data_IF_058239181411
#
_entry.id   IF_058239181411
#
_cell.length_a   1.000
_cell.length_b   1.000
_cell.length_c   1.000
_cell.angle_alpha   90.00
_cell.angle_beta   90.00
_cell.angle_gamma   90.00
#
_symmetry.space_group_name_H-M   'P 1'
#
loop_
_entity.id
_entity.type
_entity.pdbx_description
1 polymer ?
#
# COMPACT_ATOMS: atom_id res chain seq x y z
N UNK A 1 15.11 0.52 21.91
CA UNK A 1 13.80 -0.24 21.49
C UNK A 1 13.85 -1.23 20.60
N UNK A 2 13.55 -2.53 20.62
CA UNK A 2 13.95 -3.29 19.74
C UNK A 2 13.04 -3.32 18.40
N UNK A 3 13.80 -4.14 17.34
CA UNK A 3 13.27 -3.60 16.17
C UNK A 3 11.78 -5.34 15.97
N UNK A 4 11.11 -5.04 15.73
CA UNK A 4 10.37 -6.23 15.11
C UNK A 4 11.23 -7.26 14.29
N UNK A 5 10.34 -8.14 14.32
CA UNK A 5 11.71 -9.33 13.04
C UNK A 5 10.81 -9.09 11.95
N UNK A 6 11.09 -9.73 10.66
CA UNK A 6 10.42 -9.59 9.50
C UNK A 6 9.06 -10.53 9.90
N UNK A 7 9.14 -11.88 10.26
CA UNK A 7 8.31 -12.45 10.15
C UNK A 7 7.20 -11.87 11.51
N UNK A 8 7.29 -11.24 11.86
CA UNK A 8 6.36 -10.59 12.70
C UNK A 8 5.36 -9.53 12.10
N UNK A 9 6.02 -8.52 11.61
CA UNK A 9 5.84 -7.58 10.58
C UNK A 9 4.40 -8.44 9.88
N UNK A 10 4.90 -9.67 9.19
CA UNK A 10 4.00 -10.22 8.24
C UNK A 10 2.83 -10.72 9.17
N UNK A 11 3.01 -11.04 10.03
CA UNK A 11 1.51 -11.55 11.00
C UNK A 11 0.98 -10.15 11.14
N UNK A 12 1.35 -9.15 11.45
CA UNK A 12 0.87 -7.85 11.68
C UNK A 12 -0.09 -7.49 10.24
N UNK A 13 1.27 -7.63 9.20
CA UNK A 13 0.09 -6.95 7.88
C UNK A 13 -0.93 -7.89 7.50
N UNK A 14 -0.53 -9.27 7.99
CA UNK A 14 -1.70 -9.96 7.77
C UNK A 14 -3.16 -9.86 8.57
N UNK A 15 -3.05 -9.49 10.05
CA UNK A 15 -4.12 -9.42 10.69
C UNK A 15 -4.91 -7.92 10.38
N UNK A 16 -4.03 -7.03 9.88
CA UNK A 16 -4.50 -5.39 9.96
C UNK A 16 -4.98 -5.17 8.62
N UNK A 17 -5.77 -4.74 8.13
CA UNK A 17 -5.88 -4.30 6.51
C UNK A 17 -5.31 -2.72 6.57
N UNK A 18 -5.41 -2.08 7.64
CA UNK A 18 -4.94 -0.70 7.98
C UNK A 18 -4.30 -0.19 9.07
N UNK A 19 -3.42 0.20 8.92
CA UNK A 19 -2.32 0.70 10.06
C UNK A 19 -2.59 2.17 10.30
N UNK A 20 -2.56 2.75 11.18
CA UNK A 20 -2.24 4.74 11.88
C UNK A 20 -1.07 5.27 11.06
N UNK A 21 -1.49 6.02 11.20
CA UNK A 21 0.58 6.48 10.65
C UNK A 21 1.22 6.37 11.79
N UNK A 22 0.84 6.43 12.95
CA UNK A 22 1.52 6.14 13.87
C UNK A 22 1.94 5.18 14.63
N UNK A 23 1.46 4.00 13.92
CA UNK A 23 2.04 2.42 14.36
C UNK A 23 3.09 2.22 12.91
N UNK A 24 3.12 3.03 11.79
CA UNK A 24 3.76 2.31 10.54
C UNK A 24 5.31 2.67 11.04
N UNK A 25 5.85 3.43 12.00
CA UNK A 25 7.11 2.78 12.45
C UNK A 25 7.77 1.55 13.24
N UNK A 26 6.85 0.96 13.58
CA UNK A 26 6.88 -0.19 14.27
C UNK A 26 7.23 -1.37 12.96
N UNK A 27 6.81 -0.78 12.16
CA UNK A 27 7.06 -2.33 11.03
C UNK A 27 8.11 -1.82 9.99
N UNK A 28 9.26 -2.61 9.98
CA UNK A 28 10.42 -2.86 9.48
C UNK A 28 10.19 -3.10 7.99
N UNK A 29 10.89 -1.87 6.90
CA UNK A 29 11.19 -2.04 5.37
C UNK A 29 12.56 -2.10 5.08
N UNK A 30 12.34 -2.82 4.23
CA UNK A 30 14.04 -3.33 3.05
C UNK A 30 14.60 -1.00 2.79
N UNK A 31 15.52 -0.97 3.29
CA UNK A 31 15.89 0.43 3.04
C UNK A 31 16.09 0.70 1.07
N UNK A 32 16.18 -0.37 0.72
CA UNK A 32 16.49 0.02 -1.32
C UNK A 32 14.90 -0.70 -1.86
N UNK A 33 13.55 -0.60 -1.07
CA UNK A 33 12.21 -0.47 -1.35
C UNK A 33 11.95 0.75 -1.77
N UNK A 34 12.25 0.70 -2.93
CA UNK A 34 11.88 2.54 -3.52
C UNK A 34 10.38 2.71 -2.97
N UNK A 35 8.93 2.07 -3.01
CA UNK A 35 7.78 2.20 -2.60
C UNK A 35 7.82 2.61 -0.87
N UNK A 36 8.26 1.64 -0.46
CA UNK A 36 8.22 1.63 1.14
C UNK A 36 8.64 2.98 1.73
N UNK A 37 10.32 2.96 0.88
CA UNK A 37 10.86 4.41 1.28
C UNK A 37 10.47 5.43 1.15
N UNK A 38 9.71 5.88 0.19
CA UNK A 38 9.06 7.32 -0.66
C UNK A 38 7.95 6.84 0.29
N UNK A 39 7.28 6.06 0.96
CA UNK A 39 5.54 5.89 1.98
C UNK A 39 6.51 6.17 3.15
N UNK A 40 7.58 5.83 3.46
CA UNK A 40 8.09 6.26 5.21
C UNK A 40 8.06 8.10 5.18
N UNK A 41 8.75 8.62 4.42
CA UNK A 41 9.08 9.88 3.56
C UNK A 41 8.36 10.97 3.44
N UNK A 42 6.63 10.63 3.56
CA UNK A 42 6.08 11.29 2.58
C UNK A 42 5.35 12.21 3.78
N UNK A 43 5.13 11.77 5.13
CA UNK A 43 4.94 12.60 6.29
C UNK A 43 3.80 13.24 6.41
N UNK A 44 2.52 13.01 5.35
CA UNK A 44 1.51 13.68 5.74
C UNK A 44 0.51 12.23 6.03
N UNK A 45 -0.85 12.61 5.56
CA UNK A 45 -1.70 11.57 6.16
C UNK A 45 -1.54 10.11 5.24
N UNK A 46 -1.06 9.28 6.63
CA UNK A 46 -0.19 7.99 5.83
C UNK A 46 -1.24 7.13 6.34
N UNK A 47 -1.33 6.14 5.18
CA UNK A 47 -2.09 4.66 5.95
C UNK A 47 -1.62 3.51 5.44
N UNK A 48 -1.28 2.71 6.04
CA UNK A 48 -0.45 0.90 5.66
C UNK A 48 -1.67 0.08 5.45
N UNK A 49 -1.62 0.03 4.28
CA UNK A 49 -3.02 -1.45 4.34
C UNK A 49 -2.14 -2.82 3.97
N UNK A 50 -2.25 -4.33 4.55
CA UNK A 50 -2.11 -5.01 3.91
C UNK A 50 -3.06 -6.22 4.61
N UNK A 51 -3.23 -7.78 4.19
CA UNK A 51 -3.85 -8.25 4.31
C UNK A 51 -3.27 -9.83 3.86
N UNK A 52 -3.49 -11.10 4.49
CA UNK A 52 -3.31 -12.28 4.23
C UNK A 52 -4.14 -12.57 2.42
N UNK A 53 -3.17 -13.44 2.03
CA UNK A 53 -3.79 -14.15 0.06
C UNK A 53 -5.59 -14.47 0.69
N UNK A 54 -6.50 -14.25 -0.39
CA UNK A 54 -7.81 -15.19 -0.26
C UNK A 54 -8.53 -14.33 -0.79
N UNK A 55 -9.31 -15.37 -1.17
CA UNK A 55 -10.47 -14.92 -2.26
C UNK A 55 -11.46 -13.81 -2.16
N UNK A 56 -11.45 -12.61 -2.68
CA UNK A 56 -11.89 -11.40 -2.86
C UNK A 56 -11.43 -10.61 -1.49
N UNK A 57 -10.53 -11.26 -1.21
CA UNK A 57 -9.56 -10.06 -0.22
C UNK A 57 -9.34 -8.94 -1.11
N UNK A 58 -8.71 -9.22 -2.58
CA UNK A 58 -7.51 -8.59 -3.13
C UNK A 58 -8.62 -7.30 -3.79
N UNK A 59 -9.97 -7.26 -3.54
CA UNK A 59 -10.79 -5.98 -4.04
C UNK A 59 -11.53 -5.58 -2.81
N UNK A 60 -11.15 -6.12 -1.52
CA UNK A 60 -11.20 -4.86 -0.32
C UNK A 60 -10.45 -4.20 -0.50
N UNK A 61 -8.97 -4.98 -0.60
CA UNK A 61 -8.05 -3.56 -0.50
C UNK A 61 -7.70 -2.46 -1.04
N UNK A 62 -8.33 -3.11 -2.08
CA UNK A 62 -8.28 -2.11 -3.47
C UNK A 62 -9.53 -1.19 -2.93
N UNK A 63 -10.39 -1.55 -2.60
CA UNK A 63 -11.83 -0.59 -2.23
C UNK A 63 -11.29 0.36 -1.14
N UNK A 64 -11.00 -0.23 -0.52
CA UNK A 64 -10.69 0.96 1.26
C UNK A 64 -9.80 2.27 0.71
N UNK A 65 -8.53 2.81 0.32
CA UNK A 65 -7.91 3.48 0.03
C UNK A 65 -8.93 3.70 -1.33
N UNK A 66 -9.46 4.26 -1.96
CA UNK A 66 -10.67 4.60 -2.97
C UNK A 66 -11.35 5.93 -1.44
N UNK A 67 -11.21 4.93 -0.74
CA UNK A 67 -12.39 6.23 -0.09
C UNK A 67 -11.09 7.73 0.31
N UNK A 68 -9.88 7.79 0.28
CA UNK A 68 -9.28 8.88 0.65
C UNK A 68 -8.38 9.49 -0.59
N UNK A 69 -8.67 8.57 -1.62
CA UNK A 69 -8.22 9.42 -2.67
C UNK A 69 -8.56 10.35 -3.22
N UNK A 70 -9.33 11.36 -2.75
CA UNK A 70 -10.23 12.61 -2.68
C UNK A 70 -9.23 13.69 -2.41
N UNK A 71 -8.32 13.09 -1.12
CA UNK A 71 -7.66 14.25 -0.03
C UNK A 71 -6.24 13.97 -0.64
N UNK A 72 -5.49 15.26 -0.84
CA UNK A 72 -4.63 15.88 -1.83
C UNK A 72 -2.86 15.30 -0.71
N UNK A 73 -3.25 14.84 1.08
CA UNK A 73 -2.51 14.67 1.46
C UNK A 73 -2.20 13.40 1.85
N UNK A 74 -3.14 12.38 1.12
CA UNK A 74 -3.09 11.24 1.79
C UNK A 74 -1.91 10.78 0.81
N UNK A 75 -1.78 9.83 1.44
CA UNK A 75 -0.87 8.73 1.29
C UNK A 75 -0.88 7.76 1.93
N UNK A 76 -0.66 6.29 0.67
CA UNK A 76 -1.20 4.78 1.11
C UNK A 76 -0.50 3.90 0.68
N UNK A 77 -0.23 2.87 1.57
CA UNK A 77 1.03 1.87 1.21
C UNK A 77 0.38 0.48 1.00
N UNK A 78 0.20 -0.57 0.34
CA UNK A 78 -0.54 -1.80 0.03
C UNK A 78 0.60 -2.60 -0.03
N UNK A 79 0.62 -3.73 0.77
CA UNK A 79 1.88 -5.05 0.85
C UNK A 79 0.52 -6.31 0.66
N UNK A 80 1.62 -6.94 -0.19
CA UNK A 80 1.05 -8.36 -0.01
C UNK A 80 2.30 -8.85 0.02
N UNK A 81 2.55 -10.37 0.53
CA UNK A 81 3.35 -11.10 0.95
C UNK A 81 4.44 -11.46 -0.53
N UNK A 82 4.25 -11.46 -1.54
CA UNK A 82 5.03 -12.36 -2.30
C UNK A 82 4.83 -11.08 -3.40
N UNK A 83 6.05 -11.01 -4.28
CA UNK A 83 5.43 -10.45 -5.85
C UNK A 83 4.60 -10.64 -7.00
N UNK A 84 4.04 -12.13 -6.82
CA UNK A 84 2.94 -12.80 -7.50
C UNK A 84 1.47 -11.98 -7.03
N UNK A 85 1.60 -12.12 -5.97
CA UNK A 85 0.40 -11.26 -5.48
C UNK A 85 -0.07 -9.96 -5.68
N UNK A 86 1.23 -9.30 -5.53
CA UNK A 86 1.80 -8.30 -5.93
C UNK A 86 1.43 -7.46 -7.49
N UNK A 87 1.69 -8.86 -8.14
CA UNK A 87 1.63 -8.52 -9.72
C UNK A 87 -0.07 -8.41 -9.89
N UNK A 88 -0.64 -9.69 -8.88
CA UNK A 88 -2.12 -9.30 -9.10
C UNK A 88 -3.25 -8.08 -8.74
N UNK A 89 -2.39 -8.31 -7.54
CA UNK A 89 -3.27 -7.04 -6.92
C UNK A 89 -3.15 -5.53 -8.14
N UNK A 90 -1.58 -5.21 -8.84
CA UNK A 90 -2.00 -3.80 -9.83
C UNK A 90 -2.53 -4.12 -10.71
N UNK A 91 -2.18 -5.36 -11.14
CA UNK A 91 -3.40 -6.03 -12.39
C UNK A 91 -4.97 -5.31 -11.96
N UNK A 92 -5.08 -5.74 -11.13
CA UNK A 92 -6.62 -5.68 -10.61
C UNK A 92 -6.74 -4.25 -10.60
N UNK A 93 -6.48 -3.57 -10.11
CA UNK A 93 -6.26 -1.91 -9.45
C UNK A 93 -6.10 -1.74 -10.87
N UNK A 94 -5.36 -1.83 -12.33
CA UNK A 94 -5.45 -1.32 -13.51
C UNK A 94 -6.87 -1.17 -14.15
N UNK A 95 -7.53 -2.65 -13.86
CA UNK A 95 -8.76 -2.28 -14.20
C UNK A 95 -10.12 -1.39 -13.87
N UNK A 96 -9.79 -1.70 -12.39
CA UNK A 96 -10.70 -0.48 -11.02
C UNK A 96 -10.42 0.98 -11.26
N UNK A 97 -9.50 1.10 -10.66
CA UNK A 97 -9.04 2.31 -10.67
C UNK A 97 -9.40 3.55 -11.34
N UNK A 98 -8.82 3.37 -12.67
CA UNK A 98 -9.43 4.21 -13.95
C UNK A 98 -10.55 4.98 -14.22
N UNK A 99 -11.69 3.86 -13.89
CA UNK A 99 -12.81 3.72 -13.64
C UNK A 99 -13.71 4.48 -12.55
N UNK A 100 -12.87 4.31 -11.85
CA UNK A 100 -13.68 4.87 -10.29
C UNK A 100 -12.97 6.69 -10.52
N UNK A 101 -11.89 6.49 -10.51
CA UNK A 101 -11.31 7.99 -10.80
C UNK A 101 -10.48 8.35 -11.84
N UNK A 102 -11.84 8.95 -12.62
CA UNK A 102 -10.74 9.44 -14.02
C UNK A 102 -9.74 10.19 -13.81
N UNK A 103 -8.97 9.98 -14.60
CA UNK A 103 -7.34 10.86 -14.45
C UNK A 103 -6.60 10.49 -13.53
N UNK A 104 -6.69 9.10 -12.92
CA UNK A 104 -5.82 8.47 -12.00
C UNK A 104 -4.74 8.31 -12.75
N UNK A 105 -3.29 8.18 -12.52
CA UNK A 105 -2.33 7.46 -13.57
C UNK A 105 -1.78 6.37 -12.39
N UNK A 106 -0.92 5.38 -12.82
CA UNK A 106 0.03 4.45 -12.64
C UNK A 106 1.60 4.90 -13.16
N UNK A 107 2.14 4.99 -12.26
CA UNK A 107 3.67 4.89 -12.59
C UNK A 107 4.30 3.03 -12.09
N UNK A 108 4.43 2.46 -13.15
CA UNK A 108 5.14 1.29 -13.10
C UNK A 108 7.10 1.44 -12.50
N UNK A 109 7.65 2.94 -12.56
CA UNK A 109 8.94 2.79 -12.28
C UNK A 109 8.32 2.71 -10.72
N UNK A 110 7.87 3.80 -10.30
CA UNK A 110 7.48 4.50 -8.69
C UNK A 110 6.27 2.97 -7.89
N UNK A 111 6.18 2.31 -9.05
CA UNK A 111 5.16 1.49 -8.44
C UNK A 111 3.86 2.26 -7.26
N UNK A 112 3.20 3.31 -8.21
CA UNK A 112 2.29 4.10 -7.56
C UNK A 112 1.29 4.45 -8.00
N UNK A 113 -0.01 4.56 -7.71
CA UNK A 113 -1.19 5.56 -8.10
C UNK A 113 -1.10 7.09 -7.58
N UNK A 114 -1.42 8.01 -8.56
CA UNK A 114 -1.68 8.97 -8.31
C UNK A 114 -2.76 10.14 -8.59
N UNK A 115 -3.32 9.98 -7.90
CA UNK A 115 -4.97 10.85 -8.20
C UNK A 115 -4.93 12.28 -8.61
N UNK A 116 -5.84 12.61 -9.45
CA UNK A 116 -5.90 14.29 -9.84
C UNK A 116 -5.77 15.03 -8.51
N UNK A 117 -6.20 14.57 -8.03
CA UNK A 117 -6.03 15.14 -5.91
C UNK A 117 -4.61 15.43 -5.28
N UNK A 118 -3.79 14.45 -6.35
CA UNK A 118 -2.43 14.49 -5.43
C UNK A 118 -2.50 13.41 -4.56
N UNK A 119 -3.10 12.71 -4.43
CA UNK A 119 -3.26 11.55 -3.56
C UNK A 119 -1.95 10.45 -3.76
N UNK A 120 -1.66 9.68 -3.00
CA UNK A 120 -0.67 8.62 -3.61
C UNK A 120 -0.79 7.42 -3.12
N UNK A 121 -1.02 6.51 -3.75
CA UNK A 121 -0.64 5.10 -3.13
C UNK A 121 -0.17 4.08 -3.73
N UNK A 122 1.29 3.81 -3.03
CA UNK A 122 1.80 2.97 -3.66
C UNK A 122 1.88 1.57 -3.38
N UNK A 123 2.01 0.40 -3.95
CA UNK A 123 2.00 -1.15 -4.40
C UNK A 123 3.27 -1.72 -3.79
N UNK A 124 3.31 -2.39 -3.00
CA UNK A 124 4.41 -3.22 -2.64
C UNK A 124 4.47 -4.55 -1.94
N UNK A 125 5.81 -5.01 -1.95
CA UNK A 125 5.56 -6.45 -1.17
C UNK A 125 6.58 -6.44 0.19
N UNK A 126 6.25 -7.45 1.36
CA UNK A 126 7.15 -7.94 2.08
C UNK A 126 8.04 -8.88 1.78
N UNK A 127 9.63 -8.39 1.46
CA UNK A 127 10.65 -9.24 1.61
C UNK A 127 11.03 -10.10 2.30
N UNK A 128 11.04 -11.04 2.24
CA UNK A 128 11.52 -12.38 3.48
C UNK A 128 13.01 -12.91 3.30
#
# INVERSE_FOLDING_TARGET
MQKPTLESKVQEVERITEIPIEQKHNIIFRPNEGPQTEFLAAGEREVLYGGSAGGGKSYAMLADPLRYMSHPSFSGLLLRHTTEELRELIFKSQEIYPKIIPGIKWSERKMQWVAPSGARLWMSYLDR
#
